data_IF_169313702343
#
_entry.id   IF_169313702343
#
_cell.length_a   1.000
_cell.length_b   1.000
_cell.length_c   1.000
_cell.angle_alpha   90.00
_cell.angle_beta   90.00
_cell.angle_gamma   90.00
#
_symmetry.space_group_name_H-M   'P 1'
#
loop_
_entity.id
_entity.type
_entity.pdbx_description
1 polymer ?
#
# COMPACT_ATOMS: atom_id res chain seq x y z
N UNK A 1 -26.27 -3.18 -22.45
CA UNK A 1 -25.27 -2.37 -21.80
C UNK A 1 -24.97 -1.96 -20.54
N UNK A 2 -26.63 -3.01 -19.72
CA UNK A 2 -26.40 -3.26 -17.99
C UNK A 2 -26.65 -4.43 -17.69
N UNK A 3 -26.91 -5.57 -18.63
CA UNK A 3 -27.50 -6.96 -18.47
C UNK A 3 -26.12 -7.91 -18.00
N UNK A 4 -25.41 -7.50 -18.87
CA UNK A 4 -24.05 -8.64 -18.77
C UNK A 4 -23.36 -8.89 -17.24
N UNK A 5 -23.93 -9.47 -16.77
CA UNK A 5 -23.25 -10.34 -15.47
C UNK A 5 -21.87 -11.20 -15.50
N UNK A 6 -21.28 -10.88 -16.35
CA UNK A 6 -20.09 -11.14 -16.82
C UNK A 6 -19.49 -10.15 -16.24
N UNK A 7 -19.66 -8.90 -16.35
CA UNK A 7 -19.05 -7.18 -15.52
C UNK A 7 -18.87 -7.52 -14.10
N UNK A 8 -19.79 -8.35 -13.50
CA UNK A 8 -20.12 -8.21 -12.19
C UNK A 8 -18.95 -9.43 -11.68
N UNK A 9 -19.04 -10.49 -12.55
CA UNK A 9 -18.01 -11.43 -11.75
C UNK A 9 -16.72 -10.91 -12.44
N UNK A 10 -16.29 -9.70 -13.23
CA UNK A 10 -14.92 -9.19 -13.60
C UNK A 10 -14.66 -8.07 -12.80
N UNK A 11 -15.30 -7.50 -11.91
CA UNK A 11 -15.66 -6.59 -11.12
C UNK A 11 -14.77 -7.03 -9.71
N UNK A 12 -15.55 -8.51 -9.40
CA UNK A 12 -15.81 -8.53 -8.25
C UNK A 12 -14.21 -9.93 -8.11
N UNK A 13 -14.11 -10.11 -9.37
CA UNK A 13 -12.22 -10.90 -9.25
C UNK A 13 -10.98 -9.37 -8.88
N UNK A 14 -11.49 -8.32 -9.62
CA UNK A 14 -10.55 -7.31 -9.79
C UNK A 14 -10.80 -7.00 -7.94
N UNK A 15 -11.47 -7.17 -7.92
CA UNK A 15 -12.35 -6.37 -6.02
C UNK A 15 -11.23 -7.59 -4.87
N UNK A 16 -11.05 -8.56 -4.93
CA UNK A 16 -10.21 -9.59 -4.67
C UNK A 16 -9.11 -9.34 -4.66
N UNK A 17 -8.17 -9.34 -5.91
CA UNK A 17 -7.42 -8.79 -5.74
C UNK A 17 -6.88 -7.67 -5.30
N UNK A 18 -7.49 -6.56 -5.35
CA UNK A 18 -7.61 -5.47 -5.52
C UNK A 18 -7.10 -5.26 -3.46
N UNK A 19 -8.13 -6.32 -3.27
CA UNK A 19 -7.84 -6.50 -1.29
C UNK A 19 -6.78 -6.84 -0.52
N UNK A 20 -6.46 -8.01 -1.50
CA UNK A 20 -4.93 -8.76 -1.44
C UNK A 20 -3.68 -7.48 -1.42
N UNK A 21 -3.62 -7.12 -2.20
CA UNK A 21 -2.76 -5.96 -2.51
C UNK A 21 -2.79 -4.75 -1.22
N UNK A 22 -4.09 -4.26 -1.04
CA UNK A 22 -4.01 -3.16 -0.10
C UNK A 22 -3.85 -4.14 1.40
N UNK A 23 -4.18 -5.31 1.71
CA UNK A 23 -3.69 -5.94 2.71
C UNK A 23 -2.39 -5.72 2.99
N UNK A 24 -1.73 -6.10 2.27
CA UNK A 24 -0.13 -5.75 2.19
C UNK A 24 0.64 -4.95 2.33
N UNK A 25 -0.18 -3.84 0.83
CA UNK A 25 0.32 -2.04 1.61
C UNK A 25 0.09 -1.70 3.22
N UNK A 26 -1.04 -1.86 3.67
CA UNK A 26 -1.37 -2.17 5.18
C UNK A 26 -0.73 -2.50 6.04
N UNK A 27 -0.04 -3.73 5.82
CA UNK A 27 1.14 -4.10 6.84
C UNK A 27 2.57 -3.74 5.97
N UNK A 28 2.84 -3.59 4.98
CA UNK A 28 3.71 -3.09 5.02
C UNK A 28 3.94 -1.22 5.56
N UNK A 29 3.11 -0.35 6.02
CA UNK A 29 2.91 0.69 5.96
C UNK A 29 3.09 0.43 8.17
N UNK A 30 2.49 -0.32 8.54
CA UNK A 30 2.29 -1.07 9.65
C UNK A 30 4.04 -1.08 10.06
N UNK A 31 4.63 -1.94 9.34
CA UNK A 31 5.73 -2.25 9.72
C UNK A 31 7.29 -0.90 9.54
N UNK A 32 6.55 -0.04 8.28
CA UNK A 32 7.35 0.98 8.76
C UNK A 32 7.42 1.84 9.87
N UNK A 33 6.13 2.04 10.20
CA UNK A 33 5.77 3.35 11.10
C UNK A 33 6.65 2.37 12.44
N UNK A 34 6.65 1.22 12.76
CA UNK A 34 6.72 0.25 13.60
C UNK A 34 8.33 0.34 13.77
N UNK A 35 9.40 0.92 12.61
CA UNK A 35 10.76 1.18 12.62
C UNK A 35 10.94 2.44 12.75
N UNK A 36 10.03 3.61 12.17
CA UNK A 36 10.51 5.15 11.91
C UNK A 36 9.95 5.63 13.69
N UNK A 37 8.92 5.34 14.04
CA UNK A 37 8.30 6.00 15.31
C UNK A 37 9.51 5.68 16.40
N UNK A 38 9.84 4.12 16.91
CA UNK A 38 11.25 4.16 17.96
C UNK A 38 12.55 4.40 16.70
N UNK A 39 12.73 4.59 15.93
CA UNK A 39 13.60 5.16 15.75
C UNK A 39 13.74 6.52 15.42
N UNK A 40 13.08 7.60 15.51
CA UNK A 40 13.00 9.24 15.69
C UNK A 40 12.82 9.16 17.23
N UNK A 41 12.33 8.01 17.81
CA UNK A 41 12.04 8.57 19.53
C UNK A 41 13.35 8.47 20.11
N UNK A 42 14.07 7.30 19.65
CA UNK A 42 15.59 7.14 20.12
C UNK A 42 16.44 7.92 20.02
N UNK A 43 15.98 9.01 18.72
CA UNK A 43 17.03 10.06 18.36
C UNK A 43 17.95 9.58 17.05
N UNK A 44 18.11 8.54 17.19
CA UNK A 44 18.85 7.16 15.80
C UNK A 44 18.46 8.21 14.30
N UNK A 45 17.16 8.55 13.91
CA UNK A 45 16.54 9.33 13.11
C UNK A 45 16.14 11.05 13.01
N UNK A 46 17.05 11.67 12.18
CA UNK A 46 16.54 12.87 12.20
C UNK A 46 15.19 13.00 11.69
N UNK A 47 14.59 13.99 12.26
CA UNK A 47 13.19 14.41 11.70
C UNK A 47 13.36 14.52 9.67
N UNK A 48 14.40 15.12 9.35
CA UNK A 48 14.01 14.88 7.84
C UNK A 48 14.35 13.72 7.09
N UNK A 49 15.05 12.45 7.36
CA UNK A 49 15.22 11.47 7.23
C UNK A 49 14.31 10.53 7.45
N UNK A 50 13.15 10.67 8.95
CA UNK A 50 12.25 9.84 8.55
C UNK A 50 11.03 10.74 8.23
N UNK A 51 10.61 11.60 7.55
CA UNK A 51 10.18 12.16 6.28
C UNK A 51 10.36 11.50 5.32
N UNK A 52 11.13 11.46 4.60
CA UNK A 52 11.71 11.07 3.57
C UNK A 52 11.96 9.79 3.08
N UNK A 53 11.77 9.26 4.55
CA UNK A 53 11.18 7.51 4.20
C UNK A 53 10.05 7.06 4.54
N UNK A 54 9.33 7.91 5.44
CA UNK A 54 7.91 8.01 5.14
C UNK A 54 6.99 8.02 3.72
N UNK A 55 7.30 9.51 3.66
CA UNK A 55 6.64 9.88 2.29
C UNK A 55 7.16 8.87 1.11
N UNK A 56 8.51 8.34 0.77
CA UNK A 56 9.20 7.23 -0.17
C UNK A 56 8.39 6.05 0.18
N UNK A 57 7.89 5.78 1.16
CA UNK A 57 7.10 4.45 1.74
C UNK A 57 5.52 4.05 0.92
N UNK A 58 5.10 5.74 1.12
CA UNK A 58 3.64 5.78 0.33
C UNK A 58 4.18 5.72 -1.06
N UNK A 59 4.99 6.21 -1.77
CA UNK A 59 5.49 5.94 -3.66
C UNK A 59 5.49 4.86 -3.47
N UNK A 60 6.41 3.61 -2.86
CA UNK A 60 6.41 1.76 -2.88
C UNK A 60 5.11 1.65 -2.85
N UNK A 61 4.34 1.69 -1.64
CA UNK A 61 2.67 1.68 -1.54
C UNK A 61 2.16 1.79 -2.92
N UNK A 62 1.81 2.73 -3.81
CA UNK A 62 1.51 3.72 -4.79
C UNK A 62 1.66 2.86 -5.50
N UNK A 63 3.27 2.23 -6.04
CA UNK A 63 4.09 1.28 -6.65
C UNK A 63 3.41 0.09 -6.70
N UNK A 64 3.08 -0.78 -5.43
CA UNK A 64 2.42 -2.28 -5.51
C UNK A 64 1.26 -1.88 -6.04
N UNK A 65 0.54 -0.90 -5.61
CA UNK A 65 -0.89 -0.59 -5.92
C UNK A 65 -1.14 -0.75 -7.48
N UNK A 66 -0.57 -0.39 -8.36
CA UNK A 66 -0.41 -0.71 -9.58
C UNK A 66 -0.18 -1.96 -10.71
N UNK A 67 0.15 -2.88 -9.68
CA UNK A 67 0.36 -4.04 -10.09
C UNK A 67 -0.97 -4.69 -10.02
N UNK A 68 -2.32 -4.30 -9.83
CA UNK A 68 -3.69 -4.86 -10.38
C UNK A 68 -4.36 -4.76 -11.25
N UNK A 69 -3.60 -3.42 -12.06
CA UNK A 69 -3.85 -3.27 -12.89
C UNK A 69 -3.37 -4.07 -14.15
N UNK A 70 -2.03 -4.83 -13.96
CA UNK A 70 -1.35 -5.47 -14.76
C UNK A 70 -1.77 -7.08 -15.00
N UNK A 71 -2.43 -7.50 -14.35
CA UNK A 71 -3.12 -8.99 -14.35
C UNK A 71 -4.59 -9.31 -14.49
#
# INVERSE_FOLDING_TARGET
>A
MVDDLTKVQEAIALGKRAQGISRQNIVFSVLVLAVLIPGALIGILGIAAAVVAHEGSELLAIGNSLRVRQG
#
